data_IF_522491903128
#
_entry.id   IF_522491903128
#
_cell.length_a   1.000
_cell.length_b   1.000
_cell.length_c   1.000
_cell.angle_alpha   90.00
_cell.angle_beta   90.00
_cell.angle_gamma   90.00
#
_symmetry.space_group_name_H-M   'P 1'
#
loop_
_entity.id
_entity.type
_entity.pdbx_description
1 polymer ?
#
# COMPACT_ATOMS: atom_id res chain seq x y z
N UNK A 1 28.07 15.14 -13.39
CA UNK A 1 26.66 14.86 -13.67
C UNK A 1 25.97 16.19 -13.19
N UNK A 2 24.52 16.62 -14.07
CA UNK A 2 24.25 18.07 -13.89
C UNK A 2 22.95 17.48 -12.89
N UNK A 3 22.77 18.30 -11.55
CA UNK A 3 21.88 17.76 -10.57
C UNK A 3 20.68 18.12 -11.30
N UNK A 4 19.80 16.72 -11.70
CA UNK A 4 18.07 16.58 -11.97
C UNK A 4 17.09 17.51 -11.58
N UNK A 5 16.93 18.57 -11.81
CA UNK A 5 15.85 19.70 -11.39
C UNK A 5 14.88 18.75 -11.35
N UNK A 6 14.70 17.93 -11.61
CA UNK A 6 13.25 16.96 -12.41
C UNK A 6 13.27 15.66 -11.10
N UNK A 7 11.78 15.18 -10.93
CA UNK A 7 11.74 14.32 -10.50
C UNK A 7 11.08 12.96 -11.09
N UNK A 8 12.73 12.12 -10.94
CA UNK A 8 12.54 11.00 -12.17
C UNK A 8 13.33 11.66 -13.11
N UNK A 9 13.33 10.46 -13.94
CA UNK A 9 14.20 10.71 -16.03
C UNK A 9 14.14 11.88 -16.14
N UNK A 10 15.23 12.72 -17.00
CA UNK A 10 15.26 13.92 -17.56
C UNK A 10 13.95 13.69 -18.90
N UNK A 11 13.08 14.66 -19.63
CA UNK A 11 12.48 14.75 -20.20
C UNK A 11 13.29 13.85 -21.60
N UNK A 12 14.43 14.14 -21.86
CA UNK A 12 14.57 13.28 -23.15
C UNK A 12 15.57 12.10 -22.96
N UNK A 13 15.03 11.55 -21.86
CA UNK A 13 15.64 10.21 -21.64
C UNK A 13 14.33 9.02 -22.11
N UNK A 14 14.83 7.79 -22.21
CA UNK A 14 13.96 6.71 -21.93
C UNK A 14 12.53 6.42 -21.41
N UNK A 15 11.73 6.33 -21.14
CA UNK A 15 10.54 6.19 -20.52
C UNK A 15 10.43 5.21 -19.80
N UNK A 16 10.47 5.19 -18.47
CA UNK A 16 10.89 4.13 -17.23
C UNK A 16 9.25 3.53 -17.58
N UNK A 17 8.71 3.14 -18.45
CA UNK A 17 7.74 1.96 -19.23
C UNK A 17 8.11 1.10 -20.12
N UNK A 18 9.56 1.08 -20.38
CA UNK A 18 9.98 0.40 -21.60
C UNK A 18 9.93 0.20 -22.66
N UNK A 19 8.85 1.61 -23.02
CA UNK A 19 8.91 1.43 -24.57
C UNK A 19 10.14 2.25 -25.59
N UNK A 20 11.30 2.58 -25.02
CA UNK A 20 11.74 3.18 -25.83
C UNK A 20 11.45 4.81 -26.14
N UNK A 21 10.60 4.77 -26.33
CA UNK A 21 10.43 6.47 -26.38
C UNK A 21 10.61 7.00 -25.62
N UNK A 22 11.00 8.25 -25.76
CA UNK A 22 11.15 9.66 -24.63
C UNK A 22 10.40 10.25 -23.56
N UNK A 23 10.98 10.02 -22.57
CA UNK A 23 9.94 10.30 -21.32
C UNK A 23 8.55 11.46 -21.80
N UNK A 24 8.87 12.30 -22.05
CA UNK A 24 7.96 13.34 -22.45
C UNK A 24 7.25 12.98 -23.56
N UNK A 25 7.33 12.17 -24.74
CA UNK A 25 6.50 11.81 -25.93
C UNK A 25 5.96 10.38 -25.28
N UNK A 26 6.08 9.78 -23.96
CA UNK A 26 4.89 8.71 -23.53
C UNK A 26 4.52 9.41 -21.92
N UNK A 27 5.27 8.95 -21.03
CA UNK A 27 4.44 8.90 -20.03
C UNK A 27 4.83 10.52 -19.07
N UNK A 28 5.78 11.22 -19.61
CA UNK A 28 6.16 12.82 -18.80
C UNK A 28 5.10 13.79 -19.27
N UNK A 29 4.06 14.34 -18.48
CA UNK A 29 3.35 15.86 -18.47
C UNK A 29 3.81 17.19 -18.65
N UNK A 30 3.27 17.99 -18.98
CA UNK A 30 4.01 19.15 -18.90
C UNK A 30 4.29 19.64 -17.76
N UNK A 31 3.57 19.43 -17.06
CA UNK A 31 3.36 19.84 -15.44
C UNK A 31 4.51 19.23 -14.62
N UNK A 32 5.19 18.24 -15.05
CA UNK A 32 6.30 17.36 -14.91
C UNK A 32 5.76 16.07 -13.61
N UNK A 33 4.63 16.09 -14.35
CA UNK A 33 3.85 14.60 -13.63
C UNK A 33 4.08 13.46 -14.39
N UNK A 34 3.71 12.60 -13.82
CA UNK A 34 3.82 11.10 -14.69
C UNK A 34 2.48 11.10 -15.01
N UNK A 35 1.91 10.52 -16.26
CA UNK A 35 0.42 10.33 -16.65
C UNK A 35 0.45 8.97 -17.36
N UNK A 36 -0.65 8.57 -17.35
CA UNK A 36 -0.82 7.03 -18.09
C UNK A 36 -2.18 7.02 -18.71
N UNK A 37 -2.39 6.24 -19.69
CA UNK A 37 -3.90 5.50 -20.44
C UNK A 37 -4.78 5.05 -18.80
N UNK A 38 -6.35 5.82 -18.85
CA UNK A 38 -7.34 5.13 -17.75
C UNK A 38 -6.57 3.34 -18.27
N UNK A 39 -6.91 2.22 -17.14
CA UNK A 39 -6.48 1.01 -17.38
C UNK A 39 -8.18 0.30 -17.83
N UNK A 40 -8.15 -0.86 -18.56
CA UNK A 40 -9.17 -1.16 -19.03
C UNK A 40 -9.97 -1.81 -17.75
N UNK A 41 -11.12 -1.77 -17.70
CA UNK A 41 -11.84 -2.61 -16.25
C UNK A 41 -11.38 -3.95 -16.95
N UNK A 42 -11.49 -4.82 -15.71
CA UNK A 42 -10.84 -5.77 -15.05
C UNK A 42 -11.57 -6.97 -15.84
N UNK A 43 -12.86 -6.70 -16.21
CA UNK A 43 -14.10 -7.45 -16.22
C UNK A 43 -14.27 -6.73 -18.48
N UNK A 44 -14.19 -7.04 -19.07
CA UNK A 44 -14.10 -6.62 -20.42
C UNK A 44 -15.51 -7.32 -21.61
N UNK A 45 -15.86 -8.83 -20.74
CA UNK A 45 -16.69 -9.50 -21.75
C UNK A 45 -18.16 -9.53 -21.06
N UNK A 46 -19.00 -9.76 -21.65
CA UNK A 46 -21.10 -9.98 -21.41
C UNK A 46 -21.00 -10.23 -19.77
N UNK A 47 -22.19 -9.86 -19.09
CA UNK A 47 -22.22 -10.18 -17.81
C UNK A 47 -22.89 -11.68 -17.96
N UNK A 48 -22.64 -12.45 -16.83
CA UNK A 48 -22.64 -13.58 -16.67
C UNK A 48 -24.42 -13.77 -16.68
N UNK A 49 -25.00 -12.74 -15.52
CA UNK A 49 -26.64 -12.93 -15.52
C UNK A 49 -26.47 -13.57 -14.04
N UNK A 50 -25.50 -14.31 -13.88
CA UNK A 50 -25.46 -15.14 -12.29
C UNK A 50 -24.88 -14.82 -11.35
N UNK A 51 -25.27 -14.82 -9.85
CA UNK A 51 -24.88 -14.37 -8.76
C UNK A 51 -24.54 -15.72 -7.70
N UNK A 52 -23.19 -15.52 -7.76
CA UNK A 52 -22.88 -16.76 -6.77
C UNK A 52 -22.86 -16.23 -5.48
N UNK A 53 -23.51 -17.17 -4.92
CA UNK A 53 -24.40 -16.77 -2.85
C UNK A 53 -22.97 -16.38 -2.52
N UNK A 54 -21.57 -17.54 -2.37
CA UNK A 54 -20.46 -17.01 -1.60
C UNK A 54 -19.22 -15.77 -2.03
N UNK A 55 -19.74 -15.65 -3.19
CA UNK A 55 -18.68 -14.31 -3.93
C UNK A 55 -19.34 -12.84 -3.02
N UNK A 56 -18.61 -12.34 -2.74
CA UNK A 56 -18.69 -10.73 -1.99
C UNK A 56 -18.82 -9.57 -3.53
N UNK A 57 -18.47 -9.97 -4.25
CA UNK A 57 -19.42 -9.73 -5.73
C UNK A 57 -20.40 -9.98 -6.46
N UNK A 58 -21.28 -10.62 -5.63
CA UNK A 58 -22.86 -11.45 -5.96
C UNK A 58 -23.35 -10.53 -6.77
N UNK A 59 -23.82 -9.14 -6.00
CA UNK A 59 -24.27 -8.18 -6.87
C UNK A 59 -24.28 -7.89 -8.03
N UNK A 60 -23.05 -8.05 -8.26
CA UNK A 60 -22.86 -7.43 -9.69
C UNK A 60 -23.67 -8.70 -10.60
N UNK A 61 -24.06 -9.74 -10.56
CA UNK A 61 -24.65 -10.39 -11.50
C UNK A 61 -23.76 -11.07 -12.66
N UNK A 62 -22.46 -10.99 -12.45
CA UNK A 62 -21.26 -11.12 -12.99
C UNK A 62 -20.51 -12.58 -12.53
N UNK A 63 -21.10 -13.27 -12.03
CA UNK A 63 -19.98 -14.67 -11.64
C UNK A 63 -20.07 -15.82 -11.89
N UNK A 64 -19.14 -16.11 -12.04
CA UNK A 64 -19.47 -17.87 -12.45
C UNK A 64 -19.33 -18.74 -10.89
N UNK A 65 -19.35 -20.13 -11.06
CA UNK A 65 -20.06 -20.99 -9.91
C UNK A 65 -19.46 -21.70 -9.28
N UNK A 66 -17.95 -21.95 -9.50
CA UNK A 66 -16.87 -22.17 -8.78
C UNK A 66 -16.36 -20.71 -7.82
N UNK A 67 -16.22 -21.03 -6.36
CA UNK A 67 -15.84 -20.55 -5.52
C UNK A 67 -14.20 -20.91 -5.32
N UNK A 68 -13.19 -19.92 -5.10
CA UNK A 68 -11.50 -19.90 -5.09
C UNK A 68 -11.24 -18.82 -3.73
N UNK A 69 -10.75 -19.54 -2.80
CA UNK A 69 -9.87 -18.59 -1.94
C UNK A 69 -8.98 -17.30 -2.26
N UNK A 70 -9.63 -16.25 -1.89
CA UNK A 70 -8.96 -14.61 -2.11
C UNK A 70 -8.17 -14.81 -0.79
N UNK A 71 -7.17 -13.63 -1.30
CA UNK A 71 -6.22 -13.27 -0.17
C UNK A 71 -6.16 -12.01 -0.12
N UNK A 72 -6.97 -11.40 0.76
CA UNK A 72 -7.39 -9.93 0.30
C UNK A 72 -6.30 -9.02 0.38
N UNK A 73 -5.07 -9.11 1.13
CA UNK A 73 -3.86 -8.97 1.07
C UNK A 73 -2.96 -9.74 -0.02
N UNK A 74 -2.46 -9.55 -0.99
CA UNK A 74 -2.03 -10.64 -2.28
C UNK A 74 -0.77 -11.82 -1.86
N UNK A 75 -1.00 -12.59 -1.83
CA UNK A 75 0.09 -13.71 -1.90
C UNK A 75 1.18 -13.35 -1.60
N UNK A 76 1.44 -12.57 -3.24
CA UNK A 76 3.15 -12.33 -3.65
C UNK A 76 3.51 -11.20 -2.68
N UNK A 77 2.44 -10.09 -2.42
CA UNK A 77 2.76 -9.40 -1.49
C UNK A 77 3.24 -10.17 0.10
N UNK A 78 2.26 -10.90 0.60
CA UNK A 78 3.22 -11.71 1.97
C UNK A 78 3.89 -12.31 1.92
N UNK A 79 4.46 -12.72 0.52
CA UNK A 79 6.12 -13.50 0.08
C UNK A 79 6.93 -12.31 0.64
N UNK A 80 6.52 -11.50 0.26
CA UNK A 80 7.37 -10.19 0.16
C UNK A 80 7.90 -9.77 1.68
N UNK A 81 6.79 -9.73 2.38
CA UNK A 81 6.90 -9.44 3.68
C UNK A 81 8.02 -10.54 4.44
N UNK A 82 7.34 -12.31 4.35
CA UNK A 82 7.95 -13.39 4.62
C UNK A 82 9.60 -13.57 4.53
N UNK A 83 10.54 -13.59 5.63
CA UNK A 83 11.80 -13.75 5.27
C UNK A 83 12.07 -15.18 4.47
N UNK A 84 10.95 -16.26 4.80
CA UNK A 84 11.42 -17.78 4.03
C UNK A 84 10.20 -17.96 2.97
N UNK A 85 9.84 -17.16 2.83
CA UNK A 85 8.01 -16.92 1.81
C UNK A 85 7.35 -17.82 2.13
N UNK A 86 7.13 -18.52 3.69
CA UNK A 86 6.56 -18.84 3.92
C UNK A 86 5.07 -18.88 4.93
N UNK A 87 5.97 -17.93 6.28
CA UNK A 87 4.96 -17.42 7.19
C UNK A 87 5.50 -15.95 7.68
N UNK A 88 4.24 -15.61 8.10
CA UNK A 88 4.21 -14.57 8.94
C UNK A 88 3.44 -13.98 9.76
N UNK A 89 3.72 -13.20 10.64
CA UNK A 89 3.02 -13.00 11.80
C UNK A 89 2.00 -11.93 12.12
N UNK A 90 0.91 -12.60 12.34
CA UNK A 90 -0.21 -11.35 12.60
C UNK A 90 -0.74 -10.81 13.50
N UNK A 91 -1.00 -9.99 13.94
CA UNK A 91 -1.06 -9.37 15.11
C UNK A 91 -2.87 -8.32 15.21
N UNK A 92 -3.99 -8.29 15.87
CA UNK A 92 -5.15 -7.59 15.70
C UNK A 92 -5.84 -7.79 14.83
N UNK A 93 -6.08 -9.20 14.13
CA UNK A 93 -7.02 -9.60 13.20
C UNK A 93 -8.12 -9.82 13.97
N UNK A 94 -9.52 -9.71 13.35
CA UNK A 94 -10.72 -9.73 14.88
C UNK A 94 -10.86 -10.95 14.98
N UNK A 95 -10.49 -12.19 14.40
CA UNK A 95 -10.61 -13.86 14.54
C UNK A 95 -9.43 -14.42 15.45
N UNK A 96 -8.53 -13.52 16.20
CA UNK A 96 -7.26 -13.96 16.62
C UNK A 96 -8.25 -13.82 18.69
N UNK A 97 -7.17 -14.91 19.12
CA UNK A 97 -7.79 -14.85 20.52
C UNK A 97 -7.24 -13.40 20.87
N UNK A 98 -8.10 -12.76 21.87
CA UNK A 98 -8.09 -11.20 22.42
C UNK A 98 -6.65 -11.31 23.87
N UNK A 99 -6.47 -12.96 24.39
CA UNK A 99 -5.23 -13.14 24.85
C UNK A 99 -3.93 -13.35 24.46
N UNK A 100 -3.59 -13.46 22.77
CA UNK A 100 -2.84 -14.35 22.19
C UNK A 100 -2.15 -12.75 21.55
N UNK A 101 -1.52 -11.56 21.94
CA UNK A 101 -1.43 -10.72 20.64
C UNK A 101 -1.11 -11.05 19.35
N UNK A 102 0.20 -12.20 19.31
CA UNK A 102 0.82 -12.32 17.88
C UNK A 102 0.58 -14.05 17.76
N UNK A 103 0.42 -14.35 16.46
CA UNK A 103 0.54 -15.66 16.42
C UNK A 103 0.74 -15.56 14.57
N UNK A 104 1.97 -16.96 14.72
CA UNK A 104 2.91 -17.16 13.41
C UNK A 104 1.66 -17.92 12.24
N UNK A 105 1.45 -17.53 11.19
CA UNK A 105 0.35 -18.55 10.66
C UNK A 105 1.41 -18.60 9.09
N UNK A 106 0.75 -19.59 8.29
CA UNK A 106 1.28 -19.42 6.89
C UNK A 106 0.47 -18.54 6.17
N UNK A 107 1.05 -18.20 5.20
CA UNK A 107 0.68 -16.80 4.00
C UNK A 107 -0.71 -17.61 3.91
N UNK A 108 -1.54 -18.76 3.12
CA UNK A 108 -2.27 -19.64 2.63
C UNK A 108 -3.21 -19.42 3.93
N UNK A 109 -2.93 -19.09 5.21
CA UNK A 109 -3.99 -18.34 6.11
C UNK A 109 -4.75 -17.62 6.40
N UNK A 110 -4.35 -16.45 5.54
CA UNK A 110 -4.78 -15.10 5.19
C UNK A 110 -5.62 -14.70 3.73
N UNK A 111 -6.34 -16.01 3.62
CA UNK A 111 -7.19 -16.31 2.58
C UNK A 111 -8.74 -17.11 2.77
N UNK A 112 -10.04 -16.53 2.37
CA UNK A 112 -10.97 -17.57 2.61
C UNK A 112 -11.32 -17.53 1.09
N UNK A 113 -12.40 -18.61 1.16
CA UNK A 113 -13.55 -19.06 0.16
C UNK A 113 -14.84 -17.79 -0.04
N UNK A 114 -14.46 -16.81 -0.59
CA UNK A 114 -15.27 -15.86 -0.97
C UNK A 114 -14.87 -14.65 -1.99
N UNK A 115 -14.79 -15.30 -3.18
CA UNK A 115 -14.35 -14.89 -4.30
C UNK A 115 -14.97 -16.17 -5.66
N UNK A 116 -15.54 -15.74 -6.70
CA UNK A 116 -15.90 -16.79 -7.59
C UNK A 116 -14.45 -16.50 -8.32
N UNK A 117 -14.29 -17.81 -9.04
CA UNK A 117 -13.16 -17.95 -10.19
C UNK A 117 -13.02 -16.61 -10.88
N UNK A 118 -14.14 -16.29 -11.72
CA UNK A 118 -13.68 -15.14 -12.40
C UNK A 118 -13.51 -13.88 -11.85
N UNK A 119 -14.23 -13.70 -10.41
CA UNK A 119 -13.77 -12.33 -10.19
C UNK A 119 -12.53 -11.83 -9.32
N UNK A 120 -11.99 -13.31 -8.84
CA UNK A 120 -10.80 -13.55 -8.21
C UNK A 120 -9.89 -13.53 -9.29
N UNK A 121 -10.04 -14.49 -10.46
CA UNK A 121 -8.44 -14.39 -11.59
C UNK A 121 -8.77 -13.03 -12.36
N UNK A 122 -9.59 -12.04 -12.25
CA UNK A 122 -10.02 -10.65 -12.58
C UNK A 122 -8.53 -9.45 -11.58
N UNK A 123 -8.71 -9.95 -10.61
CA UNK A 123 -7.83 -9.02 -9.66
C UNK A 123 -6.48 -9.34 -9.44
N UNK A 124 -5.56 -10.52 -10.50
CA UNK A 124 -4.29 -10.30 -10.75
C UNK A 124 -3.37 -9.65 -11.19
N UNK A 125 -3.65 -8.53 -12.18
CA UNK A 125 -3.25 -7.74 -12.21
C UNK A 125 -2.91 -6.37 -11.41
N UNK A 126 -4.28 -6.37 -10.50
CA UNK A 126 -3.41 -5.16 -9.08
C UNK A 126 -3.02 -6.26 -8.72
N UNK A 127 -2.92 -7.54 -7.81
CA UNK A 127 -2.06 -7.92 -7.18
C UNK A 127 -0.52 -7.85 -7.67
N UNK A 128 -0.31 -8.66 -8.90
CA UNK A 128 0.85 -8.57 -9.34
C UNK A 128 1.42 -7.08 -9.41
N UNK A 129 1.20 -5.74 -9.79
CA UNK A 129 1.61 -4.30 -9.51
C UNK A 129 1.76 -3.66 -8.39
N UNK A 130 0.48 -4.47 -6.89
CA UNK A 130 0.93 -4.37 -5.34
C UNK A 130 2.04 -4.81 -5.29
N UNK A 131 2.17 -6.42 -5.64
CA UNK A 131 3.39 -6.81 -5.16
C UNK A 131 4.42 -6.36 -5.89
N UNK A 132 4.93 -5.54 -6.37
CA UNK A 132 6.19 -4.76 -7.38
C UNK A 132 6.30 -3.68 -6.59
N UNK A 133 5.00 -2.97 -6.62
CA UNK A 133 4.78 -1.35 -5.76
C UNK A 133 5.88 -1.65 -4.06
N UNK A 134 5.29 -2.60 -3.44
CA UNK A 134 5.59 -3.37 -2.42
C UNK A 134 7.38 -3.38 -2.34
N UNK A 135 7.70 -4.62 -2.91
CA UNK A 135 9.00 -4.40 -3.20
C UNK A 135 9.78 -3.50 -3.76
N UNK A 136 9.50 -2.57 -4.55
CA UNK A 136 10.29 -1.58 -5.14
C UNK A 136 10.05 -0.26 -4.14
N UNK A 137 9.17 0.13 -2.98
CA UNK A 137 9.11 0.81 -2.09
C UNK A 137 9.88 -0.03 -0.80
N UNK A 138 9.77 -1.28 -0.52
CA UNK A 138 10.56 -1.69 0.48
C UNK A 138 11.95 -1.54 0.15
N UNK A 139 12.80 -1.43 -0.89
CA UNK A 139 13.92 -1.83 -1.63
C UNK A 139 14.14 -0.25 -1.64
N UNK A 140 13.58 0.75 -1.54
CA UNK A 140 13.87 2.44 -1.59
C UNK A 140 14.31 2.65 -0.16
N UNK A 141 12.81 2.25 0.68
CA UNK A 141 13.06 2.02 2.16
C UNK A 141 14.39 1.87 3.04
N UNK A 142 15.00 0.51 2.88
CA UNK A 142 16.11 -0.02 2.39
C UNK A 142 16.75 0.41 2.74
N UNK A 143 16.96 1.05 1.20
CA UNK A 143 18.26 2.12 0.81
C UNK A 143 18.04 2.87 1.39
N UNK A 144 17.47 3.57 1.92
CA UNK A 144 17.73 4.79 2.78
C UNK A 144 17.74 4.85 4.22
N UNK A 145 17.04 3.65 4.92
CA UNK A 145 17.79 2.84 5.96
C UNK A 145 18.82 2.42 5.93
N UNK A 146 19.49 1.65 5.62
CA UNK A 146 21.04 1.25 5.18
C UNK A 146 22.03 1.73 5.57
N UNK A 147 21.77 3.11 5.11
CA UNK A 147 23.13 4.26 5.42
C UNK A 147 23.37 4.73 6.49
N UNK A 148 23.49 3.82 7.13
CA UNK A 148 24.31 4.01 8.75
C UNK A 148 25.90 3.96 8.60
N UNK A 149 26.27 5.01 8.03
CA UNK A 149 27.60 5.12 8.11
C UNK A 149 28.49 4.31 7.19
N UNK A 150 28.49 2.96 6.89
CA UNK A 150 29.57 2.46 5.70
C UNK A 150 29.55 1.85 4.77
N UNK A 151 29.97 3.34 4.06
CA UNK A 151 30.97 2.86 2.94
C UNK A 151 30.55 3.45 1.45
N UNK A 152 29.75 4.38 1.26
CA UNK A 152 29.77 5.51 0.32
C UNK A 152 28.97 6.92 1.13
N UNK A 153 29.83 8.04 2.05
CA UNK A 153 28.98 9.11 2.11
C UNK A 153 28.40 9.97 1.12
N UNK A 154 28.61 9.82 -0.45
CA UNK A 154 28.16 10.85 -1.24
C UNK A 154 27.02 10.77 -1.59
N UNK A 155 25.98 9.63 -1.44
CA UNK A 155 24.68 10.22 -1.46
C UNK A 155 23.99 8.86 -1.60
N UNK A 156 23.16 8.80 -1.05
CA UNK A 156 21.91 7.36 -1.85
C UNK A 156 21.80 8.01 -3.56
N UNK A 157 21.24 6.58 -4.52
CA UNK A 157 20.95 6.75 -5.53
C UNK A 157 19.82 6.93 -5.93
N UNK A 158 19.76 8.22 -6.32
CA UNK A 158 18.58 8.64 -7.02
C UNK A 158 17.60 7.21 -7.44
N UNK A 159 16.42 6.81 -6.81
CA UNK A 159 15.22 5.82 -7.11
C UNK A 159 13.65 6.10 -7.60
N UNK A 160 13.72 5.89 -8.58
CA UNK A 160 12.60 6.36 -9.49
C UNK A 160 11.81 5.24 -9.57
N UNK A 161 10.14 4.78 -9.60
CA UNK A 161 9.10 3.85 -9.69
C UNK A 161 8.42 4.67 -10.24
N UNK A 162 7.43 4.32 -11.23
CA UNK A 162 6.29 4.82 -11.84
C UNK A 162 5.15 3.21 -11.89
N UNK A 163 4.34 3.66 -11.00
CA UNK A 163 2.75 2.91 -10.79
C UNK A 163 1.81 3.38 -11.41
N UNK A 164 1.04 2.53 -11.51
CA UNK A 164 -0.23 2.96 -12.51
C UNK A 164 -1.46 3.63 -11.03
N UNK A 165 -1.73 4.99 -10.55
CA UNK A 165 -2.30 5.60 -9.54
C UNK A 165 -3.83 4.44 -9.66
N UNK A 166 -4.69 5.02 -10.75
CA UNK A 166 -5.96 3.97 -10.64
C UNK A 166 -5.79 2.26 -10.35
N UNK A 167 -4.54 1.67 -10.47
CA UNK A 167 -4.59 0.65 -10.48
C UNK A 167 -4.52 0.62 -8.88
N UNK A 168 -3.58 1.24 -8.00
CA UNK A 168 -3.68 0.80 -6.64
C UNK A 168 -4.26 1.78 -6.22
N UNK A 169 -5.38 2.64 -6.38
CA UNK A 169 -6.87 2.96 -6.24
C UNK A 169 -7.48 1.62 -5.87
N UNK A 170 -7.36 1.01 -7.34
CA UNK A 170 -8.69 0.05 -7.02
C UNK A 170 -7.73 -1.17 -6.38
N UNK A 171 -6.79 -1.61 -5.93
CA UNK A 171 -5.92 -2.60 -5.32
C UNK A 171 -6.35 -2.14 -3.72
N UNK A 172 -6.34 -0.81 -3.06
CA UNK A 172 -6.41 -0.33 -2.06
C UNK A 172 -8.27 -1.27 -1.92
N UNK A 173 -9.02 -0.68 -2.46
CA UNK A 173 -10.69 -1.29 -2.48
C UNK A 173 -10.28 -2.66 -2.27
N UNK A 174 -10.17 -3.61 -2.93
CA UNK A 174 -9.46 -4.75 -3.19
C UNK A 174 -9.51 -5.29 -1.46
N UNK A 175 -8.50 -4.18 -1.21
CA UNK A 175 -7.71 -5.06 0.42
C UNK A 175 -8.93 -4.95 1.28
N UNK A 176 -9.42 -3.42 1.49
CA UNK A 176 -9.98 -3.06 2.38
C UNK A 176 -11.45 -3.99 2.26
N UNK A 177 -12.02 -3.67 1.09
CA UNK A 177 -13.58 -4.51 1.53
C UNK A 177 -13.06 -6.42 1.31
N UNK A 178 -12.09 -6.90 0.44
CA UNK A 178 -11.80 -8.03 0.99
C UNK A 178 -11.49 -8.24 2.61
N UNK A 179 -10.73 -7.70 3.13
CA UNK A 179 -10.75 -8.23 4.82
C UNK A 179 -11.89 -8.23 5.64
N UNK A 180 -13.10 -6.60 5.00
CA UNK A 180 -14.14 -6.68 6.01
C UNK A 180 -15.16 -8.09 5.88
N UNK A 181 -14.82 -8.48 4.25
CA UNK A 181 -15.68 -9.87 3.80
C UNK A 181 -14.69 -11.01 4.38
N UNK A 182 -13.91 -11.11 4.72
CA UNK A 182 -13.05 -11.52 5.50
C UNK A 182 -13.30 -12.16 6.81
N UNK A 183 -13.42 -10.90 7.44
CA UNK A 183 -14.09 -11.23 9.00
C UNK A 183 -13.15 -10.39 9.82
N UNK A 184 -11.97 -9.61 9.39
CA UNK A 184 -10.68 -10.05 9.64
C UNK A 184 -10.28 -8.57 10.45
N UNK A 185 -11.18 -7.43 10.52
CA UNK A 185 -11.28 -6.28 11.12
C UNK A 185 -11.94 -5.91 11.98
N UNK A 186 -12.49 -5.61 12.89
CA UNK A 186 -12.87 -4.64 14.12
C UNK A 186 -13.44 -3.28 13.89
N UNK A 187 -14.63 -2.94 14.53
CA UNK A 187 -15.01 -1.90 14.50
C UNK A 187 -15.61 -1.48 15.81
N UNK A 188 -15.25 -0.84 16.95
CA UNK A 188 -15.97 -0.51 18.08
C UNK A 188 -16.52 -1.87 19.19
N UNK A 189 -14.99 -2.79 18.38
CA UNK A 189 -15.39 -4.11 19.57
C UNK A 189 -15.89 -5.27 18.75
N UNK A 190 -16.58 -4.89 16.96
CA UNK A 190 -17.62 -6.06 16.61
C UNK A 190 -17.11 -6.05 15.61
N UNK A 191 -17.18 -7.60 14.88
CA UNK A 191 -16.59 -7.76 13.35
C UNK A 191 -17.40 -6.36 12.57
N UNK A 192 -16.33 -5.93 11.83
CA UNK A 192 -16.48 -5.42 10.84
C UNK A 192 -17.11 -5.85 9.37
N UNK A 193 -18.66 -5.35 9.18
CA UNK A 193 -18.92 -6.36 8.24
C UNK A 193 -19.72 -5.32 7.25
N UNK A 194 -19.83 -4.20 6.90
CA UNK A 194 -20.15 -3.40 5.70
C UNK A 194 -19.43 -1.96 5.79
N UNK A 195 -19.40 -1.15 4.69
CA UNK A 195 -19.19 0.23 4.70
C UNK A 195 -20.47 1.02 5.24
N UNK A 196 -20.32 2.13 5.75
CA UNK A 196 -21.04 2.95 5.71
C UNK A 196 -22.95 3.20 4.88
N UNK A 197 -23.77 3.55 5.23
CA UNK A 197 -24.84 3.74 4.32
C UNK A 197 -24.66 4.77 2.91
N UNK A 198 -24.92 4.21 1.97
CA UNK A 198 -24.67 5.02 0.64
C UNK A 198 -23.42 4.44 0.03
N UNK A 199 -22.65 3.67 0.37
CA UNK A 199 -21.81 2.85 0.28
C UNK A 199 -22.15 1.30 -0.63
N UNK A 200 -22.86 0.95 -1.58
CA UNK A 200 -23.05 -0.24 -1.62
C UNK A 200 -22.18 -1.36 -2.85
N UNK A 201 -22.47 -2.40 -2.34
CA UNK A 201 -21.40 -3.64 -2.99
C UNK A 201 -21.65 -3.82 -4.50
N UNK A 202 -23.33 -3.08 -5.23
CA UNK A 202 -23.23 -3.05 -6.36
C UNK A 202 -22.31 -1.93 -7.24
N UNK A 203 -22.35 -0.97 -6.58
CA UNK A 203 -21.48 0.52 -6.95
C UNK A 203 -19.73 0.30 -6.61
N UNK A 204 -20.27 -0.74 -5.89
CA UNK A 204 -18.28 -1.13 -5.42
C UNK A 204 -17.73 -2.00 -6.44
N UNK A 205 -18.86 -2.85 -6.68
CA UNK A 205 -18.14 -3.87 -7.81
C UNK A 205 -17.91 -3.43 -9.06
N UNK A 206 -19.21 -2.83 -9.41
CA UNK A 206 -18.76 -1.93 -10.70
C UNK A 206 -17.47 -0.87 -10.59
N UNK A 207 -17.54 -0.01 -9.68
CA UNK A 207 -16.16 0.21 -10.32
C UNK A 207 -14.77 -0.23 -9.63
N UNK A 208 -14.77 -1.91 -9.10
CA UNK A 208 -13.38 -2.74 -8.81
C UNK A 208 -13.24 -2.97 -10.46
N UNK A 209 -14.69 -3.61 -10.96
CA UNK A 209 -14.53 -4.95 -12.40
C UNK A 209 -14.60 -4.31 -13.08
N UNK A 210 -15.66 -3.49 -13.21
CA UNK A 210 -16.26 -2.67 -14.54
C UNK A 210 -15.86 -1.51 -15.00
N UNK A 211 -14.99 -0.42 -13.96
CA UNK A 211 -14.25 0.34 -14.66
C UNK A 211 -15.49 1.55 -14.59
N UNK A 212 -16.58 1.68 -13.77
CA UNK A 212 -17.19 2.52 -13.50
C UNK A 212 -16.39 3.53 -12.84
N UNK A 213 -16.74 4.99 -12.93
CA UNK A 213 -16.34 6.04 -12.45
C UNK A 213 -16.29 6.23 -10.79
N UNK A 214 -15.43 6.71 -10.12
CA UNK A 214 -15.68 6.58 -9.04
C UNK A 214 -16.20 7.90 -8.41
N UNK A 215 -17.38 8.24 -7.68
CA UNK A 215 -17.85 9.02 -7.19
C UNK A 215 -17.44 10.28 -6.74
N UNK A 216 -17.91 11.57 -6.92
CA UNK A 216 -17.19 12.32 -6.24
C UNK A 216 -16.29 12.33 -4.73
N UNK A 217 -15.12 13.22 -4.72
CA UNK A 217 -14.64 12.98 -3.64
C UNK A 217 -14.43 11.37 -3.11
N UNK A 218 -14.70 10.52 -3.71
CA UNK A 218 -13.81 8.72 -3.14
C UNK A 218 -12.66 8.75 -4.09
N UNK A 219 -11.83 7.86 -3.04
CA UNK A 219 -10.91 7.34 -4.09
C UNK A 219 -9.42 7.08 -3.18
N UNK A 220 -8.45 7.26 -3.40
CA UNK A 220 -7.22 7.49 -2.78
C UNK A 220 -6.74 8.67 -2.13
N UNK A 221 -6.45 8.92 -0.87
CA UNK A 221 -5.96 9.97 -0.08
C UNK A 221 -4.29 9.67 0.73
N UNK A 222 -3.97 10.72 0.76
CA UNK A 222 -3.11 10.46 1.96
C UNK A 222 -3.38 11.88 3.02
N UNK A 223 -3.52 11.38 3.95
CA UNK A 223 -3.32 12.50 5.35
C UNK A 223 -2.31 13.11 5.79
N UNK A 224 -2.87 14.64 6.48
CA UNK A 224 -1.12 15.33 6.78
C UNK A 224 -1.10 15.13 7.82
N UNK A 225 -1.93 14.68 8.43
CA UNK A 225 -2.00 15.03 10.17
C UNK A 225 -1.75 13.60 10.71
N UNK A 226 -0.60 13.37 9.82
CA UNK A 226 -0.05 11.55 11.14
C UNK A 226 0.70 12.17 12.10
N UNK A 227 0.15 10.70 12.96
CA UNK A 227 0.68 10.55 14.31
C UNK A 227 2.24 10.37 14.11
N UNK A 228 3.46 10.77 14.03
CA UNK A 228 4.53 10.42 14.10
C UNK A 228 5.55 9.64 14.79
N UNK A 229 4.57 9.88 15.76
CA UNK A 229 5.23 9.04 16.88
C UNK A 229 5.20 7.45 16.61
N UNK A 230 4.22 6.82 15.84
CA UNK A 230 4.05 5.27 15.33
C UNK A 230 5.10 4.66 14.74
N UNK A 231 5.11 3.18 14.95
CA UNK A 231 6.79 3.07 14.85
C UNK A 231 6.63 2.83 13.25
N UNK A 232 7.53 2.80 12.48
CA UNK A 232 7.06 2.83 10.89
C UNK A 232 7.92 0.85 11.29
N UNK A 233 7.51 0.16 10.69
CA UNK A 233 7.82 -1.54 10.12
C UNK A 233 8.66 -1.72 8.61
N UNK A 234 9.01 -1.73 8.08
CA UNK A 234 9.68 -1.11 6.33
C UNK A 234 9.16 -2.53 5.96
N UNK A 235 9.27 -3.94 6.82
CA UNK A 235 8.61 -5.03 5.95
C UNK A 235 7.48 -5.35 6.65
N UNK A 236 6.41 -4.40 5.91
CA UNK A 236 5.36 -4.44 6.61
C UNK A 236 4.27 -4.32 6.08
N UNK A 237 3.02 -4.39 6.53
CA UNK A 237 1.64 -4.39 5.97
C UNK A 237 0.70 -4.18 7.40
N UNK A 238 -0.46 -2.88 7.33
CA UNK A 238 -1.52 -2.38 8.47
C UNK A 238 -2.53 -2.44 7.61
N UNK A 239 -3.87 -2.54 7.62
CA UNK A 239 -4.72 -2.03 7.19
C UNK A 239 -5.66 -1.88 8.78
N UNK A 240 -6.45 -1.00 8.96
CA UNK A 240 -7.11 -0.34 10.04
C UNK A 240 -8.74 0.21 9.23
N UNK A 241 -9.70 0.34 10.08
CA UNK A 241 -11.03 0.87 9.42
C UNK A 241 -10.76 2.35 9.75
N UNK A 242 -11.15 3.31 8.59
CA UNK A 242 -11.89 4.44 9.27
C UNK A 242 -12.96 4.33 9.10
N UNK A 243 -13.28 4.55 10.59
CA UNK A 243 -15.16 4.99 11.04
C UNK A 243 -14.92 5.71 12.29
N UNK A 244 -16.13 6.13 12.00
CA UNK A 244 -16.97 7.05 12.68
C UNK A 244 -18.19 6.08 13.77
N UNK A 245 -17.94 6.26 14.56
CA UNK A 245 -18.59 4.87 15.35
C UNK A 245 -18.54 3.80 14.88
N UNK A 246 -19.61 3.16 14.94
CA UNK A 246 -20.01 2.16 14.06
C UNK A 246 -19.76 1.74 12.30
N UNK A 247 -19.65 2.72 11.58
CA UNK A 247 -19.86 3.40 10.34
C UNK A 247 -18.61 2.66 9.58
N UNK A 248 -18.05 2.57 8.49
CA UNK A 248 -17.32 2.43 8.18
C UNK A 248 -17.26 3.19 7.00
N UNK A 249 -16.15 4.21 6.83
CA UNK A 249 -15.94 5.52 6.04
C UNK A 249 -14.89 5.03 4.77
N UNK A 250 -13.87 4.08 5.09
CA UNK A 250 -12.99 3.97 4.09
C UNK A 250 -12.24 2.73 4.61
N UNK A 251 -10.95 2.84 4.37
CA UNK A 251 -9.55 1.94 4.84
C UNK A 251 -8.21 2.73 4.80
N UNK A 252 -7.38 2.37 6.03
CA UNK A 252 -6.08 2.68 6.03
C UNK A 252 -5.34 1.45 5.40
N UNK A 253 -4.30 1.68 4.87
CA UNK A 253 -3.16 0.91 4.05
C UNK A 253 -2.00 1.59 4.11
N UNK A 254 -1.31 0.65 5.37
CA UNK A 254 0.15 1.05 5.46
C UNK A 254 1.07 0.03 4.70
N UNK A 255 1.74 0.74 3.81
CA UNK A 255 2.38 -0.03 3.00
C UNK A 255 4.18 -0.03 3.19
N UNK A 256 4.75 -0.47 3.78
CA UNK A 256 6.24 -0.26 4.42
C UNK A 256 6.59 0.96 5.08
N UNK A 257 5.13 1.75 6.06
CA UNK A 257 5.52 2.34 6.95
C UNK A 257 5.02 4.09 6.46
N UNK A 258 4.40 3.58 5.05
CA UNK A 258 3.58 5.42 4.57
C UNK A 258 2.20 4.68 4.62
N UNK A 259 1.40 5.17 4.95
CA UNK A 259 0.02 5.17 5.23
C UNK A 259 -1.01 6.17 4.03
N UNK A 260 -1.52 5.47 3.51
CA UNK A 260 -2.94 5.41 2.43
C UNK A 260 -4.11 5.29 3.09
N UNK A 261 -5.22 6.07 2.72
CA UNK A 261 -6.91 6.29 2.87
C UNK A 261 -7.09 6.02 1.63
N UNK A 262 -7.99 4.44 1.76
CA UNK A 262 -9.52 4.43 0.82
C UNK A 262 -10.01 5.36 1.37
N UNK A 263 -11.18 6.23 0.77
CA UNK A 263 -12.30 7.23 1.21
C UNK A 263 -13.54 7.15 0.57
N UNK A 264 -14.59 7.00 0.95
CA UNK A 264 -16.13 6.86 0.02
C UNK A 264 -16.76 8.44 0.97
N UNK A 265 -15.44 9.26 1.48
CA UNK A 265 -16.37 10.53 1.27
C UNK A 265 -15.05 11.61 1.36
N UNK A 266 -15.22 12.72 1.88
CA UNK A 266 -13.88 13.64 2.17
C UNK A 266 -13.45 13.45 3.33
N UNK A 267 -12.64 13.06 3.57
CA UNK A 267 -11.59 13.23 4.99
C UNK A 267 -11.36 14.37 5.26
N UNK A 268 -12.18 14.73 6.76
CA UNK A 268 -12.58 16.45 7.38
C UNK A 268 -11.32 16.84 7.78
N UNK A 269 -10.04 16.21 7.08
CA UNK A 269 -9.01 16.79 7.94
C UNK A 269 -7.69 17.25 6.96
N UNK A 270 -6.58 18.13 7.13
CA UNK A 270 -5.64 17.49 5.59
C UNK A 270 -5.11 16.59 4.90
N UNK A 271 -5.30 17.02 4.20
CA UNK A 271 -5.16 15.62 3.17
C UNK A 271 -4.81 16.02 1.75
N UNK A 272 -4.31 15.04 0.93
CA UNK A 272 -3.87 14.93 -0.61
C UNK A 272 -5.11 14.13 -1.12
N UNK A 273 -5.27 14.68 -2.23
CA UNK A 273 -6.70 13.72 -2.63
C UNK A 273 -5.53 13.63 -4.26
N UNK A 274 -5.33 11.78 -4.34
CA UNK A 274 -4.79 11.13 -5.49
C UNK A 274 -3.50 12.09 -5.60
N UNK A 275 -2.33 11.71 -5.17
CA UNK A 275 -1.09 12.62 -5.30
C UNK A 275 -0.51 12.05 -6.23
N UNK A 276 0.10 12.69 -7.03
CA UNK A 276 0.89 12.41 -8.18
C UNK A 276 2.65 11.67 -8.18
N UNK A 277 2.70 11.97 -7.20
CA UNK A 277 3.99 11.24 -6.27
C UNK A 277 4.18 11.48 -4.74
N UNK A 278 4.91 10.25 -4.26
CA UNK A 278 5.53 10.71 -2.86
C UNK A 278 7.04 10.72 -3.45
N UNK A 279 7.79 11.49 -2.66
CA UNK A 279 9.43 11.71 -2.45
C UNK A 279 9.92 11.36 -1.24
N UNK A 280 10.73 10.74 -1.20
CA UNK A 280 11.61 10.59 0.58
C UNK A 280 13.16 11.40 0.40
N UNK A 281 13.70 12.01 1.15
CA UNK A 281 14.75 12.63 0.70
C UNK A 281 15.15 12.79 2.85
N UNK A 282 16.90 13.12 3.05
CA UNK A 282 16.80 12.87 4.25
C UNK A 282 18.19 13.99 4.31
N UNK A 283 17.50 14.57 5.56
CA UNK A 283 18.50 15.93 6.34
C UNK A 283 19.95 15.11 6.00
N UNK A 284 20.74 16.12 5.62
CA UNK A 284 22.02 16.08 5.59
C UNK A 284 22.43 14.99 4.24
N UNK A 285 21.44 14.92 3.33
CA UNK A 285 22.46 14.57 2.33
C UNK A 285 22.15 15.52 1.14
N UNK A 286 22.37 15.43 0.03
CA UNK A 286 22.72 16.45 -1.11
C UNK A 286 20.89 16.56 -1.56
N UNK A 287 21.08 17.48 -1.99
CA UNK A 287 19.05 17.81 -2.69
C UNK A 287 18.95 16.86 -3.67
N UNK A 288 20.16 15.99 -4.70
CA UNK A 288 19.88 15.45 -5.62
C UNK A 288 19.58 13.99 -5.16
N UNK A 289 19.32 13.54 -3.49
CA UNK A 289 19.20 12.51 -3.12
C UNK A 289 18.08 12.18 -2.36
N UNK A 290 16.99 11.79 -3.69
CA UNK A 290 15.59 11.01 -2.87
C UNK A 290 15.55 9.93 -3.90
N UNK A 291 14.40 9.34 -3.42
CA UNK A 291 13.59 8.17 -3.86
C UNK A 291 12.18 8.86 -4.30
N UNK A 292 11.49 8.16 -5.56
CA UNK A 292 10.58 8.75 -6.19
C UNK A 292 9.48 7.71 -6.49
N UNK A 293 8.37 7.47 -5.87
CA UNK A 293 7.28 6.76 -6.49
C UNK A 293 6.40 7.83 -7.39
N UNK A 294 6.29 7.67 -8.37
CA UNK A 294 5.53 8.60 -9.09
C UNK A 294 4.23 7.66 -9.61
N UNK A 295 2.89 7.92 -9.41
CA UNK A 295 1.70 7.50 -9.36
C UNK A 295 0.77 8.36 -10.90
N UNK A 296 0.69 7.48 -12.12
CA UNK A 296 0.73 7.79 -13.34
C UNK A 296 -0.73 7.79 -13.19
N UNK A 297 -1.25 8.73 -13.19
CA UNK A 297 -3.01 9.23 -12.97
C UNK A 297 -3.17 9.71 -14.67
N UNK A 298 -4.47 9.62 -15.12
CA UNK A 298 -4.98 10.00 -16.46
C UNK A 298 -4.86 11.20 -17.02
N UNK A 299 -4.84 12.19 -15.85
CA UNK A 299 -5.03 13.41 -15.91
C UNK A 299 -4.12 14.20 -14.74
N UNK A 300 -3.46 15.03 -14.92
CA UNK A 300 -2.43 16.37 -14.57
C UNK A 300 -3.13 16.97 -13.90
N UNK A 301 -2.63 17.79 -12.68
CA UNK A 301 -2.84 18.41 -11.46
C UNK A 301 -3.00 18.12 -10.42
N UNK A 302 -2.65 16.79 -10.30
CA UNK A 302 -1.86 15.88 -9.21
C UNK A 302 -1.08 16.52 -8.17
N UNK A 303 -1.07 16.94 -6.89
CA UNK A 303 -0.67 17.07 -6.28
C UNK A 303 0.84 16.29 -5.75
N UNK A 304 2.10 16.61 -5.28
CA UNK A 304 3.13 16.03 -5.14
C UNK A 304 3.44 15.89 -3.77
N UNK A 305 3.77 14.79 -3.12
CA UNK A 305 4.15 14.56 -1.59
C UNK A 305 5.29 14.42 -1.16
N UNK A 306 6.29 15.88 -1.13
CA UNK A 306 7.99 16.06 -0.05
C UNK A 306 7.85 15.18 1.34
N UNK A 307 8.15 13.96 1.64
CA UNK A 307 8.69 13.36 2.84
C UNK A 307 10.23 13.88 2.89
N UNK A 308 10.18 14.01 4.01
CA UNK A 308 11.71 14.37 4.40
C UNK A 308 12.21 14.09 6.35
N UNK A 309 13.11 12.90 6.29
CA UNK A 309 13.29 12.66 7.50
C UNK A 309 14.40 13.55 7.74
N UNK A 310 13.90 14.41 9.11
CA UNK A 310 14.68 14.90 9.62
C UNK A 310 16.06 14.44 10.59
N UNK A 311 15.89 13.17 10.55
CA UNK A 311 17.43 12.81 11.16
C UNK A 311 18.38 12.32 10.67
N UNK A 312 19.48 13.28 10.95
CA UNK A 312 20.80 12.79 10.41
C UNK A 312 21.13 11.92 10.10
N UNK A 313 21.90 11.98 8.90
CA UNK A 313 22.30 10.72 8.55
C UNK A 313 23.43 9.59 9.32
N UNK A 314 24.16 9.77 10.38
CA UNK A 314 24.83 9.70 11.41
C UNK A 314 23.84 8.78 12.92
N UNK A 315 22.70 9.18 12.80
CA UNK A 315 21.65 8.84 13.57
C UNK A 315 20.68 7.32 13.06
N UNK A 316 20.40 6.49 13.91
CA UNK A 316 19.28 5.24 13.69
C UNK A 316 18.14 6.06 14.23
N UNK A 317 17.95 6.24 12.90
CA UNK A 317 16.22 6.63 12.82
C UNK A 317 14.96 5.35 13.25
N UNK A 318 15.76 4.36 13.50
CA UNK A 318 14.53 3.07 14.10
C UNK A 318 14.50 3.50 15.55
N UNK A 319 14.86 4.46 15.96
CA UNK A 319 15.31 4.29 17.66
C UNK A 319 14.26 5.70 17.82
N UNK A 320 13.46 5.68 18.76
CA UNK A 320 11.97 6.24 18.98
C UNK A 320 12.76 7.59 19.26
N UNK A 321 12.32 8.56 18.65
CA UNK A 321 12.58 9.96 18.64
C UNK A 321 12.42 10.60 20.51
N UNK A 322 11.23 10.33 20.58
CA UNK A 322 10.79 10.49 21.62
C UNK A 322 10.15 9.41 22.95
N UNK A 323 9.90 9.78 24.43
CA UNK A 323 9.40 8.95 25.30
C UNK A 323 8.09 8.58 24.74
N UNK A 324 7.02 9.33 23.92
CA UNK A 324 5.60 8.71 23.51
C UNK A 324 5.65 7.97 22.43
N UNK A 325 6.48 8.15 21.48
CA UNK A 325 7.43 6.75 20.30
C UNK A 325 7.53 5.96 20.97
N UNK A 326 8.58 6.26 21.75
CA UNK A 326 9.02 4.53 22.77
C UNK A 326 7.64 3.62 23.21
N UNK A 327 7.13 4.95 23.94
CA UNK A 327 5.55 3.95 24.15
C UNK A 327 5.36 3.28 23.74
N UNK A 328 4.86 3.81 22.34
CA UNK A 328 3.86 3.44 21.45
C UNK A 328 5.00 2.54 20.51
N UNK A 329 6.29 1.74 20.55
CA UNK A 329 7.32 1.08 20.38
C UNK A 329 6.39 -0.25 20.02
N UNK A 330 6.36 -1.13 19.37
CA UNK A 330 6.02 -2.35 19.07
C UNK A 330 4.53 -2.47 19.42
N UNK A 331 3.94 -1.68 19.61
CA UNK A 331 2.28 -1.25 20.07
C UNK A 331 1.79 -1.30 18.57
N UNK A 332 0.32 -1.90 18.16
CA UNK A 332 -0.75 -1.47 17.43
C UNK A 332 -1.80 -0.89 17.55
N UNK A 333 -1.77 0.29 16.52
CA UNK A 333 -3.15 1.33 16.57
C UNK A 333 -4.24 -0.18 16.62
N UNK A 334 -5.39 0.43 17.97
CA UNK A 334 -6.73 0.06 17.62
C UNK A 334 -7.45 -0.47 16.69
N UNK A 335 -7.65 -1.62 16.75
CA UNK A 335 -8.52 -1.92 15.01
C UNK A 335 -7.87 -2.34 13.99
N UNK A 336 -6.49 -2.52 14.42
CA UNK A 336 -5.43 -3.17 12.86
C UNK A 336 -5.54 -4.27 12.91
N UNK A 337 -5.18 -4.43 11.61
CA UNK A 337 -4.21 -5.72 11.63
C UNK A 337 -3.11 -5.42 10.93
N UNK A 338 -2.30 -5.93 11.78
CA UNK A 338 -0.64 -5.66 10.82
C UNK A 338 -0.90 -7.43 10.58
N UNK A 339 0.65 -7.25 9.94
CA UNK A 339 1.52 -8.36 9.00
C UNK A 339 2.95 -8.25 8.95
N UNK A 340 3.68 -8.84 9.90
CA UNK A 340 5.13 -8.38 9.17
C UNK A 340 5.91 -9.73 9.33
N UNK A 341 7.39 -10.13 8.86
CA UNK A 341 7.79 -11.10 9.08
C UNK A 341 7.96 -11.34 10.36
N UNK A 342 8.32 -12.97 10.41
CA UNK A 342 8.95 -13.49 11.73
C UNK A 342 9.87 -13.10 12.35
N UNK A 343 10.08 -12.39 13.47
CA UNK A 343 11.84 -12.07 13.65
C UNK A 343 12.38 -13.05 13.45
N UNK A 344 13.73 -12.87 12.76
CA UNK A 344 14.68 -13.76 12.72
C UNK A 344 15.16 -13.73 13.72
N UNK A 345 15.76 -14.85 14.45
CA UNK A 345 16.92 -14.92 15.52
C UNK A 345 17.79 -13.94 15.46
N UNK A 346 18.59 -13.61 16.83
CA UNK A 346 19.20 -12.53 16.47
C UNK A 346 20.82 -13.15 15.89
N UNK A 347 20.49 -13.02 14.83
CA UNK A 347 22.67 -12.86 14.19
C UNK A 347 23.31 -13.26 15.04
N UNK A 348 23.91 -14.89 15.40
CA UNK A 348 25.07 -14.58 15.77
C UNK A 348 25.96 -13.43 16.32
N UNK A 349 26.05 -13.12 17.16
CA UNK A 349 26.86 -11.38 17.70
C UNK A 349 28.05 -12.13 16.54
N UNK A 350 28.54 -11.10 15.90
CA UNK A 350 29.66 -11.15 15.04
C UNK A 350 30.83 -10.70 16.63
N UNK A 351 31.39 -11.72 17.01
CA UNK A 351 33.12 -11.51 17.45
C UNK A 351 34.14 -11.17 16.92
N UNK A 352 34.42 -10.20 16.75
CA UNK A 352 35.67 -9.48 16.05
C UNK A 352 36.74 -10.49 16.96
N UNK A 353 37.49 -11.09 16.00
CA UNK A 353 38.72 -12.06 16.82
C UNK A 353 39.61 -10.73 17.57
N UNK A 354 39.84 -10.83 18.53
CA UNK A 354 41.00 -10.43 18.84
C UNK A 354 42.20 -10.82 18.76
N UNK A 355 43.27 -9.78 18.38
CA UNK A 355 44.70 -9.78 17.58
C UNK A 355 45.30 -10.76 18.14
#
# INVERSE_FOLDING_TARGET
>A
MRPSRWYGPPPEDDCPCGSGRQATRCHRASDGSWIAEPPPPLLTGPRTGYANPGCYARASKDCDEELTREHFISDDLLGSISWDGKVVVVEGAAWQDKTAKRKTIGRGSLSRKMLCRRHNNALSPLDKMAAEFFRLLLEDHVDIFKYLGNDDRGSFPRGFTMVSGPHIELWMLKVIWGAIEAGAMEVDGHTAYRFRLGVTTEQLAEILWRGAPWPAAWGLYVLLDHDSDQPSIPRAIRIRPASMGSEILGGYVQIAGFEFLISFETPPVRRIYRPCGITFSRVGFPVNSYKMVAFAWPEIGHPIINVVSNVPPEEDYSVPSNARAAANFGRIAAGSLNVTPVPSQPRRTYRPNRP
#
